data_IF_028508815311
#
_entry.id   IF_028508815311
#
_cell.length_a   1.000
_cell.length_b   1.000
_cell.length_c   1.000
_cell.angle_alpha   90.00
_cell.angle_beta   90.00
_cell.angle_gamma   90.00
#
_symmetry.space_group_name_H-M   'P 1'
#
loop_
_entity.id
_entity.type
_entity.pdbx_description
1 polymer ?
#
# COMPACT_ATOMS: atom_id res chain seq x y z
N UNK A 1 -10.61 -0.48 -7.04
CA UNK A 1 -11.48 0.75 -5.73
C UNK A 1 -9.87 1.09 -5.38
N UNK A 2 -9.59 2.26 -4.61
CA UNK A 2 -8.68 2.58 -4.38
C UNK A 2 -8.26 2.55 -2.89
N UNK A 3 -7.23 2.50 -2.09
CA UNK A 3 -6.44 3.03 -0.88
C UNK A 3 -6.02 4.05 -0.90
N UNK A 4 -6.01 5.81 -0.39
CA UNK A 4 -5.51 6.70 -0.63
C UNK A 4 -5.14 7.01 0.78
N UNK A 5 -3.25 6.64 0.46
CA UNK A 5 -2.19 7.26 1.44
C UNK A 5 -2.28 8.40 2.11
N UNK A 6 -2.22 9.40 1.19
CA UNK A 6 -2.08 10.62 1.07
C UNK A 6 -2.57 11.51 0.32
N UNK A 7 -3.70 12.87 1.02
CA UNK A 7 -4.41 13.61 -0.51
C UNK A 7 -3.91 15.18 0.19
N UNK A 8 -4.66 16.29 -0.17
CA UNK A 8 -5.15 17.13 0.33
C UNK A 8 -3.62 18.47 0.79
N UNK A 9 -2.29 17.13 0.54
CA UNK A 9 -1.16 18.31 0.75
C UNK A 9 -0.88 19.13 -0.35
N UNK A 10 -0.55 19.98 0.33
CA UNK A 10 -0.23 21.91 -0.88
C UNK A 10 0.83 22.21 -0.17
N UNK A 11 1.47 22.80 -1.23
CA UNK A 11 2.73 23.06 -0.97
C UNK A 11 3.94 22.33 -1.45
N UNK A 12 5.61 22.82 -1.23
CA UNK A 12 6.46 21.89 -1.57
C UNK A 12 6.98 21.38 -0.58
N UNK A 13 7.74 20.26 -1.10
CA UNK A 13 7.60 18.65 0.13
C UNK A 13 8.52 17.68 -0.65
N UNK A 14 8.50 17.10 0.37
CA UNK A 14 9.07 15.50 -0.08
C UNK A 14 8.71 14.30 0.56
N UNK A 15 7.67 13.17 -0.02
CA UNK A 15 7.34 12.43 0.65
C UNK A 15 8.59 10.77 0.90
N UNK A 16 8.61 11.04 2.59
CA UNK A 16 10.16 9.77 2.87
C UNK A 16 9.52 8.30 2.79
N UNK A 17 7.98 7.70 2.73
CA UNK A 17 7.87 6.21 2.68
C UNK A 17 6.08 5.81 3.77
N UNK A 18 6.12 4.65 3.93
CA UNK A 18 5.05 4.24 4.36
C UNK A 18 4.66 3.02 5.02
N UNK A 19 4.23 2.80 6.04
CA UNK A 19 3.99 1.43 6.48
C UNK A 19 2.59 1.41 6.34
N UNK A 20 1.96 -0.01 5.48
CA UNK A 20 0.84 -0.64 4.66
C UNK A 20 0.78 -1.95 5.86
N UNK A 21 -0.68 -1.80 6.30
CA UNK A 21 -1.05 -2.99 7.00
C UNK A 21 -2.51 -3.35 6.13
N UNK A 22 -2.45 -4.80 5.96
CA UNK A 22 -3.11 -5.39 4.55
C UNK A 22 -3.96 -6.99 5.59
N UNK A 23 -5.28 -6.84 5.53
CA UNK A 23 -6.03 -7.60 5.83
C UNK A 23 -6.82 -8.12 4.69
N UNK A 24 -6.36 -9.22 3.87
CA UNK A 24 -7.07 -9.89 2.85
C UNK A 24 -8.31 -11.04 2.98
N UNK A 25 -9.06 -10.31 2.53
CA UNK A 25 -10.37 -11.09 2.63
C UNK A 25 -10.90 -11.90 1.19
N UNK A 26 -10.25 -11.56 0.07
CA UNK A 26 -10.09 -12.35 -1.00
C UNK A 26 -9.47 -13.73 -1.39
N UNK A 27 -10.12 -14.80 -1.78
CA UNK A 27 -9.09 -15.91 -2.19
C UNK A 27 -8.05 -15.17 -3.54
N UNK A 28 -6.72 -16.31 -3.61
CA UNK A 28 -5.46 -15.90 -4.94
C UNK A 28 -4.89 -14.45 -4.58
N UNK A 29 -4.08 -14.44 -5.11
CA UNK A 29 -3.06 -13.05 -4.79
C UNK A 29 -4.00 -11.73 -4.86
N UNK A 30 -3.78 -11.05 -3.91
CA UNK A 30 -3.79 -9.92 -3.70
C UNK A 30 -3.35 -8.52 -3.94
N UNK A 31 -1.59 -8.98 -4.31
CA UNK A 31 -0.72 -7.58 -4.46
C UNK A 31 -0.12 -7.01 -5.99
N UNK A 32 -1.39 -7.09 -6.97
CA UNK A 32 -0.90 -6.87 -8.22
C UNK A 32 -1.50 -5.29 -8.23
N UNK A 33 -1.72 -4.56 -7.31
CA UNK A 33 -2.15 -3.54 -7.17
C UNK A 33 -0.88 -2.14 -7.40
N UNK A 34 -1.26 -1.23 -8.18
CA UNK A 34 -0.05 -0.07 -8.33
C UNK A 34 -0.48 0.68 -7.34
N UNK A 35 1.13 1.27 -6.43
CA UNK A 35 0.92 2.61 -6.10
C UNK A 35 1.37 3.56 -7.04
N UNK A 36 0.21 4.63 -6.53
CA UNK A 36 0.53 6.33 -7.53
C UNK A 36 0.54 7.25 -7.03
N UNK A 37 1.91 8.01 -7.52
CA UNK A 37 2.47 9.42 -7.07
C UNK A 37 1.31 10.64 -8.33
N UNK A 38 0.36 11.28 -7.56
CA UNK A 38 0.00 12.29 -8.14
C UNK A 38 0.84 13.46 -7.62
N UNK A 39 1.63 14.25 -8.76
CA UNK A 39 2.50 15.39 -8.35
C UNK A 39 2.32 16.28 -8.61
N UNK A 40 2.39 17.95 -8.14
CA UNK A 40 2.15 18.68 -8.91
C UNK A 40 1.01 19.31 -9.79
N UNK A 41 -0.16 19.38 -9.68
CA UNK A 41 -1.55 19.24 -10.51
C UNK A 41 -2.00 18.02 -11.17
N UNK A 42 -0.99 17.02 -11.38
CA UNK A 42 -1.65 15.69 -11.44
C UNK A 42 -3.00 15.16 -11.48
N UNK A 43 -3.71 15.06 -12.80
CA UNK A 43 -5.26 15.14 -12.64
C UNK A 43 -5.93 13.08 -12.50
N UNK A 44 -6.05 12.52 -13.68
CA UNK A 44 -5.96 11.97 -14.16
C UNK A 44 -5.05 10.36 -13.88
N UNK A 45 -3.81 10.90 -14.42
CA UNK A 45 -2.75 10.38 -14.75
C UNK A 45 -1.50 10.66 -13.48
N UNK A 46 -0.94 9.85 -12.70
CA UNK A 46 -0.06 10.07 -12.22
C UNK A 46 1.15 10.15 -12.55
N UNK A 47 2.13 10.91 -12.30
CA UNK A 47 3.12 10.74 -12.70
C UNK A 47 4.37 9.73 -12.51
N UNK A 48 4.09 9.39 -11.20
CA UNK A 48 4.56 7.73 -10.88
C UNK A 48 3.89 6.91 -10.73
N UNK A 49 4.10 5.61 -11.50
CA UNK A 49 2.72 4.77 -11.37
C UNK A 49 3.69 2.84 -11.03
N UNK A 50 3.81 2.83 -10.24
CA UNK A 50 3.83 1.36 -9.87
C UNK A 50 3.52 0.19 -10.74
N UNK A 51 4.10 -1.17 -10.54
CA UNK A 51 3.76 -2.17 -11.37
C UNK A 51 2.67 -3.43 -10.75
N UNK A 52 3.15 -3.36 -9.55
CA UNK A 52 2.71 -4.13 -8.50
C UNK A 52 3.05 -3.61 -6.97
N UNK A 53 2.39 -4.15 -5.44
CA UNK A 53 2.35 -3.70 -4.57
C UNK A 53 3.99 -4.67 -3.98
N UNK A 54 3.44 -5.33 -4.21
CA UNK A 54 4.91 -6.60 -4.18
C UNK A 54 6.29 -5.81 -4.47
N UNK A 55 6.16 -5.58 -5.70
CA UNK A 55 7.26 -4.68 -6.70
C UNK A 55 7.59 -2.84 -5.77
N UNK A 56 6.41 -2.17 -5.35
CA UNK A 56 6.71 -1.61 -4.76
C UNK A 56 7.47 -1.76 -3.47
N UNK A 57 7.01 -2.92 -2.41
CA UNK A 57 7.83 -2.74 -0.96
C UNK A 57 9.33 -3.79 -1.20
N UNK A 58 9.49 -4.26 -3.23
CA UNK A 58 11.11 -4.52 -3.17
C UNK A 58 10.70 -6.63 -2.99
N UNK A 59 9.93 -6.82 -2.86
CA UNK A 59 9.67 -7.98 -3.61
C UNK A 59 9.03 -8.34 -4.57
N UNK A 60 9.64 -9.68 -5.02
CA UNK A 60 8.67 -10.11 -6.43
C UNK A 60 8.33 -11.53 -6.57
N UNK A 61 7.05 -11.74 -7.53
CA UNK A 61 7.07 -12.88 -7.59
C UNK A 61 5.72 -13.63 -6.25
N UNK A 62 5.55 -13.00 -6.07
CA UNK A 62 4.22 -12.87 -5.05
C UNK A 62 4.55 -12.66 -3.73
N UNK A 63 5.96 -12.40 -3.35
CA UNK A 63 7.10 -12.48 -1.97
C UNK A 63 6.61 -14.02 -1.27
N UNK A 64 6.75 -15.27 -2.63
CA UNK A 64 7.07 -16.49 -2.66
C UNK A 64 8.29 -16.91 -2.71
N UNK A 65 8.91 -17.14 -1.08
CA UNK A 65 10.10 -18.03 -0.91
C UNK A 65 9.89 -18.50 0.74
N UNK A 66 10.41 -19.45 0.65
CA UNK A 66 10.34 -20.69 -0.51
C UNK A 66 8.69 -21.20 -0.99
N UNK A 67 9.26 -21.81 -2.01
CA UNK A 67 7.31 -21.93 -2.41
C UNK A 67 6.67 -22.64 -1.88
N UNK A 68 5.29 -22.01 -1.67
CA UNK A 68 4.39 -22.37 -0.98
C UNK A 68 4.21 -21.81 0.32
N UNK A 69 5.29 -20.62 0.47
CA UNK A 69 5.06 -19.66 1.74
C UNK A 69 6.06 -18.51 1.20
N UNK A 70 5.43 -17.39 2.22
CA UNK A 70 5.57 -15.92 2.28
C UNK A 70 7.31 -16.05 3.17
N UNK A 71 7.80 -14.89 1.79
CA UNK A 71 9.48 -14.89 2.28
C UNK A 71 9.56 -13.52 2.75
N UNK A 72 9.15 -14.06 4.07
CA UNK A 72 9.82 -12.50 4.85
C UNK A 72 11.31 -12.06 5.03
N UNK A 73 10.83 -10.26 4.92
CA UNK A 73 12.48 -10.20 5.28
C UNK A 73 12.49 -8.65 5.52
N UNK A 74 13.16 -8.15 6.35
CA UNK A 74 13.40 -6.82 6.97
C UNK A 74 14.64 -6.24 6.35
N UNK A 75 14.72 -5.16 5.64
CA UNK A 75 16.16 -4.42 4.62
C UNK A 75 15.71 -2.61 5.48
N UNK A 76 16.96 -2.19 5.26
CA UNK A 76 17.01 -0.71 6.14
C UNK A 76 15.55 -0.05 5.46
N UNK A 77 15.63 -0.37 3.98
CA UNK A 77 14.22 0.84 3.27
C UNK A 77 13.43 0.27 2.84
N UNK A 78 13.10 -1.00 2.97
CA UNK A 78 11.80 -1.99 2.15
C UNK A 78 11.66 -3.41 3.36
N UNK A 79 10.46 -4.27 3.20
CA UNK A 79 10.03 -4.83 4.20
C UNK A 79 8.88 -5.53 3.93
N UNK A 80 8.59 -6.75 4.24
CA UNK A 80 7.51 -7.44 4.58
C UNK A 80 7.85 -8.08 5.89
N UNK A 81 8.29 -7.33 7.16
CA UNK A 81 8.36 -8.16 8.08
C UNK A 81 7.21 -8.95 8.99
N UNK A 82 5.88 -9.00 8.53
CA UNK A 82 4.64 -9.11 9.28
C UNK A 82 4.24 -9.85 8.43
N UNK A 83 3.43 -11.23 8.53
CA UNK A 83 2.77 -12.43 7.69
C UNK A 83 2.15 -13.03 8.79
N UNK A 84 0.78 -12.45 9.15
CA UNK A 84 0.39 -13.27 9.96
C UNK A 84 -0.85 -14.06 9.78
N UNK A 85 -0.53 -15.77 9.64
CA UNK A 85 -1.22 -16.68 9.39
C UNK A 85 -2.62 -16.56 10.10
N UNK A 86 -3.93 -17.05 9.62
CA UNK A 86 -5.02 -17.39 10.05
C UNK A 86 -4.65 -18.58 10.78
N UNK A 87 -5.54 -18.39 12.18
CA UNK A 87 -5.70 -19.76 12.97
C UNK A 87 -7.25 -20.86 12.35
N UNK A 88 -7.91 -20.09 12.09
CA UNK A 88 -9.03 -20.75 10.71
C UNK A 88 -10.07 -20.68 11.97
N UNK A 89 -10.16 -20.23 12.75
CA UNK A 89 -11.54 -19.85 13.97
C UNK A 89 -11.80 -18.55 14.42
N UNK A 90 -10.64 -17.72 14.98
CA UNK A 90 -11.23 -16.68 15.98
C UNK A 90 -10.51 -15.36 14.93
N UNK A 91 -9.10 -15.82 14.57
CA UNK A 91 -7.90 -15.38 13.87
C UNK A 91 -8.60 -15.90 12.44
N UNK A 92 -9.50 -15.61 11.45
CA UNK A 92 -9.85 -16.46 10.09
C UNK A 92 -8.92 -15.67 9.25
N UNK A 93 -8.72 -14.43 9.29
CA UNK A 93 -7.75 -13.35 8.25
C UNK A 93 -6.31 -13.46 8.27
N UNK A 94 -5.80 -13.52 6.66
CA UNK A 94 -4.29 -13.40 6.48
C UNK A 94 -3.98 -12.25 6.78
N UNK A 95 -3.36 -11.38 7.53
CA UNK A 95 -2.75 -10.45 7.80
C UNK A 95 -1.67 -10.21 6.99
N UNK A 96 -1.23 -9.05 6.64
CA UNK A 96 0.29 -8.19 6.26
C UNK A 96 0.97 -7.42 7.16
N UNK A 97 2.29 -6.82 7.01
CA UNK A 97 2.95 -5.55 7.34
C UNK A 97 3.92 -5.35 6.46
N UNK A 98 3.69 -4.26 5.70
CA UNK A 98 4.55 -3.82 4.41
C UNK A 98 5.46 -2.32 5.19
N UNK A 99 6.89 -1.91 5.01
CA UNK A 99 6.98 -0.56 4.97
C UNK A 99 8.14 -0.12 3.38
N UNK A 100 7.90 0.71 3.44
CA UNK A 100 8.82 1.47 2.32
C UNK A 100 9.44 3.13 2.96
N UNK A 101 10.33 3.05 2.85
CA UNK A 101 11.38 4.47 3.17
C UNK A 101 12.17 4.93 1.73
N UNK A 102 11.45 6.14 1.49
CA UNK A 102 12.32 6.69 0.19
C UNK A 102 13.57 7.59 1.16
N UNK A 103 14.44 7.21 1.45
CA UNK A 103 15.51 7.74 2.18
C UNK A 103 16.42 8.45 1.62
N UNK A 104 16.83 7.53 0.48
CA UNK A 104 17.66 7.62 -0.79
C UNK A 104 17.28 8.25 -1.76
N UNK A 105 15.84 7.72 -2.15
CA UNK A 105 15.27 8.08 -3.41
C UNK A 105 14.17 8.64 -3.05
N UNK A 106 14.02 10.02 -2.65
CA UNK A 106 12.83 10.89 -2.03
C UNK A 106 12.04 11.63 -3.57
N UNK A 107 11.11 11.26 -3.13
CA UNK A 107 9.76 11.61 -3.77
C UNK A 107 9.50 13.31 -3.80
N UNK A 108 9.88 13.99 -4.61
CA UNK A 108 9.29 15.70 -4.32
C UNK A 108 8.37 16.13 -5.35
N UNK A 109 7.82 17.38 -4.26
CA UNK A 109 6.59 17.77 -5.00
C UNK A 109 6.96 18.98 -4.64
N UNK A 110 6.32 20.15 -5.86
CA UNK A 110 6.61 21.61 -5.76
C UNK A 110 5.16 22.48 -5.18
N UNK A 111 4.25 21.78 -5.50
CA UNK A 111 2.32 22.43 -5.39
C UNK A 111 1.60 21.65 -4.78
N UNK A 112 1.44 20.56 -5.11
CA UNK A 112 0.56 19.45 -4.23
C UNK A 112 1.32 17.77 -4.14
N UNK A 113 0.56 16.77 -3.55
CA UNK A 113 0.72 15.25 -3.70
C UNK A 113 0.13 14.86 -3.27
N UNK A 114 -0.43 14.24 -3.85
CA UNK A 114 -0.91 13.09 -3.67
C UNK A 114 -0.99 11.18 -4.36
N UNK A 115 -1.14 10.23 -3.03
CA UNK A 115 -0.36 8.90 -2.88
C UNK A 115 -1.85 7.71 -3.01
N UNK A 116 -1.79 7.18 -4.09
CA UNK A 116 -2.93 6.21 -3.70
C UNK A 116 -2.32 4.59 -4.01
N UNK A 117 -2.69 3.73 -3.71
CA UNK A 117 -1.95 2.29 -3.59
C UNK A 117 -3.92 2.02 -4.31
N UNK A 118 -3.67 0.71 -5.55
CA UNK A 118 -5.09 0.35 -5.46
C UNK A 118 -4.90 -1.22 -4.93
N UNK A 119 -6.66 -1.74 -4.73
CA UNK A 119 -6.66 -3.12 -3.90
C UNK A 119 -6.82 -4.03 -5.19
N UNK A 120 -5.96 -4.43 -6.23
CA UNK A 120 -5.56 -5.61 -6.91
C UNK A 120 -5.30 -6.73 -7.12
N UNK A 121 -6.21 -7.77 -7.32
CA UNK A 121 -5.37 -9.08 -7.53
C UNK A 121 -5.85 -9.59 -8.57
N UNK A 122 -5.66 -11.20 -8.57
CA UNK A 122 -6.24 -12.44 -9.17
C UNK A 122 -7.33 -12.83 -8.57
N UNK A 123 -8.44 -12.77 -9.97
CA UNK A 123 -9.80 -14.29 -9.70
C UNK A 123 -9.06 -15.32 -10.37
N UNK A 124 -10.16 -16.26 -10.55
CA UNK A 124 -10.51 -17.38 -10.99
C UNK A 124 -10.44 -17.26 -13.09
N UNK A 125 -9.41 -17.90 -13.58
CA UNK A 125 -9.44 -17.86 -15.02
C UNK A 125 -10.95 -18.36 -15.44
N UNK A 126 -11.26 -17.96 -16.95
CA UNK A 126 -12.20 -18.41 -17.77
C UNK A 126 -11.32 -18.65 -18.52
N UNK A 127 -11.89 -19.83 -19.88
CA UNK A 127 -11.62 -19.89 -20.73
C UNK A 127 -9.52 -19.73 -21.12
N UNK A 128 -8.89 -19.99 -19.65
CA UNK A 128 -7.46 -19.94 -19.92
C UNK A 128 -7.21 -18.50 -19.53
N UNK A 129 -8.16 -17.28 -19.29
CA UNK A 129 -7.75 -15.72 -19.16
C UNK A 129 -7.11 -15.59 -18.31
N UNK A 130 -6.58 -14.50 -17.92
CA UNK A 130 -6.02 -14.03 -16.62
C UNK A 130 -7.26 -12.72 -16.05
N UNK A 131 -7.45 -12.74 -15.34
CA UNK A 131 -8.26 -11.92 -14.81
C UNK A 131 -8.76 -10.47 -13.28
N UNK A 132 -8.20 -9.90 -13.85
CA UNK A 132 -7.86 -8.58 -12.48
C UNK A 132 -9.57 -9.01 -11.50
N UNK A 133 -9.14 -8.61 -10.32
CA UNK A 133 -9.83 -8.69 -9.15
C UNK A 133 -10.05 -7.36 -8.59
N UNK A 134 -10.84 -6.12 -8.99
CA UNK A 134 -10.73 -5.44 -7.47
C UNK A 134 -10.91 -5.72 -6.14
N UNK A 135 -10.32 -5.68 -5.25
CA UNK A 135 -10.01 -6.83 -3.95
C UNK A 135 -11.56 -5.49 -3.69
N UNK A 136 -11.69 -6.59 -1.86
CA UNK A 136 -12.57 -6.00 -0.79
C UNK A 136 -12.12 -5.83 0.86
N UNK A 137 -10.45 -5.74 0.91
CA UNK A 137 -9.56 -6.17 1.56
C UNK A 137 -9.92 -5.15 2.38
N UNK A 138 -9.50 -5.59 3.56
CA UNK A 138 -8.97 -3.71 4.82
C UNK A 138 -7.44 -3.33 4.83
N UNK A 139 -7.21 -2.18 4.52
CA UNK A 139 -5.82 -1.58 4.31
C UNK A 139 -5.89 -0.30 4.85
N UNK A 140 -4.79 -0.33 5.52
CA UNK A 140 -4.53 0.77 6.84
C UNK A 140 -3.33 0.97 6.50
N UNK A 141 -2.69 2.58 7.12
CA UNK A 141 -1.40 3.09 6.23
C UNK A 141 -1.20 4.19 6.76
N UNK A 142 0.19 4.27 7.51
CA UNK A 142 0.97 5.76 7.64
C UNK A 142 1.66 6.22 6.79
N UNK A 143 1.44 7.26 6.35
CA UNK A 143 2.03 8.07 5.08
C UNK A 143 3.41 9.06 5.69
N UNK A 144 4.32 9.13 5.59
CA UNK A 144 5.36 10.12 5.91
C UNK A 144 5.88 10.77 4.93
N UNK A 145 6.11 12.52 5.31
CA UNK A 145 6.53 12.97 4.34
C UNK A 145 7.05 14.51 5.09
N UNK A 146 8.20 15.19 4.52
CA UNK A 146 8.45 16.83 4.98
C UNK A 146 7.48 17.62 4.03
N UNK A 147 7.21 18.72 4.18
CA UNK A 147 6.50 20.19 3.55
C UNK A 147 6.67 21.28 4.08
N UNK A 148 7.03 22.34 3.59
CA UNK A 148 7.04 23.61 4.13
C UNK A 148 5.38 24.17 4.30
N UNK A 149 5.18 24.97 5.54
CA UNK A 149 4.42 25.08 5.79
C UNK A 149 3.96 26.33 5.29
N UNK A 150 2.79 26.85 5.00
CA UNK A 150 1.51 26.18 6.14
C UNK A 150 1.22 24.59 5.31
N UNK A 151 0.67 23.54 6.29
CA UNK A 151 0.36 22.64 5.95
C UNK A 151 -1.38 22.50 6.31
N UNK A 152 -2.29 21.47 5.75
CA UNK A 152 -3.37 21.53 5.62
C UNK A 152 -3.61 21.18 6.98
N UNK A 153 -5.56 21.24 8.37
CA UNK A 153 -5.10 20.60 8.94
C UNK A 153 -5.24 18.60 9.00
N UNK A 154 -4.69 18.29 10.09
CA UNK A 154 -4.73 16.66 9.82
C UNK A 154 -6.75 16.75 10.31
N UNK A 155 -7.07 15.40 9.57
CA UNK A 155 -8.58 14.76 10.03
C UNK A 155 -8.48 14.81 11.17
N UNK A 156 -9.54 14.84 12.17
CA UNK A 156 -9.93 14.03 12.95
C UNK A 156 -8.89 12.82 13.23
N UNK A 157 -8.34 12.24 14.39
CA UNK A 157 -7.95 10.71 14.67
C UNK A 157 -9.52 9.88 15.06
N UNK A 158 -9.51 8.86 14.38
CA UNK A 158 -11.00 7.74 14.42
C UNK A 158 -10.90 7.55 16.38
N UNK A 159 -11.59 7.12 17.17
CA UNK A 159 -11.63 6.54 18.41
C UNK A 159 -10.89 5.02 18.71
N UNK A 160 -11.22 4.75 19.77
CA UNK A 160 -10.39 3.18 19.92
C UNK A 160 -11.26 2.39 19.07
N UNK A 161 -12.67 2.34 18.80
CA UNK A 161 -13.41 0.96 18.56
C UNK A 161 -13.05 1.58 17.01
N UNK A 162 -12.83 2.85 16.24
CA UNK A 162 -12.65 2.43 15.00
C UNK A 162 -11.36 2.39 14.23
N UNK A 163 -10.71 2.49 15.42
CA UNK A 163 -8.98 2.15 14.53
C UNK A 163 -8.36 0.39 15.37
N UNK A 164 -9.79 0.11 15.69
CA UNK A 164 -9.59 -1.71 16.06
C UNK A 164 -9.39 -2.14 14.39
N UNK A 165 -8.50 -3.30 14.54
CA UNK A 165 -8.89 -4.05 13.75
C UNK A 165 -9.28 -5.22 13.76
N UNK A 166 -10.61 -5.55 13.17
CA UNK A 166 -11.35 -6.26 13.22
C UNK A 166 -10.95 -7.84 12.50
#
# INVERSE_FOLDING_TARGET
QVHTLLDGVRGQGHYIGTYLAWGVNNSGWWGEGEIKFYLDGDGEFPTICGTGTEDYFGGAWNFEHPRGEYGVFSAPFSGLPQVIKPDGLYQSQQRFGLYRWHVMDPIRFQRDLRVTIQALGWRSTIGGDRRYLPLQDDISSTAFWYQAEPHAPFPTLPDANGLEVI
#
